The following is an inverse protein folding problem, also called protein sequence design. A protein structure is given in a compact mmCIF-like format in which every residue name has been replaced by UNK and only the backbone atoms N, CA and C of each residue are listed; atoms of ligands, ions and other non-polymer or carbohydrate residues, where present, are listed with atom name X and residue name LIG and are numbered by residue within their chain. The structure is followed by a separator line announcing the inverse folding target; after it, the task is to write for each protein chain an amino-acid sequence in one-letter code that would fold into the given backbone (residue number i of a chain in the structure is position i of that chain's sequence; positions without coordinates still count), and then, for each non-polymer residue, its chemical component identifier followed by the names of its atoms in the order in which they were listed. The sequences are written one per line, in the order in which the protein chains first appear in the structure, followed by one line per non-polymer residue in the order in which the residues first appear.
data_IF_318690783438
#
_entry.id   IF_318690783438
#
_cell.length_a   1.000
_cell.length_b   1.000
_cell.length_c   1.000
_cell.angle_alpha   90.00
_cell.angle_beta   90.00
_cell.angle_gamma   90.00
#
_symmetry.space_group_name_H-M   'P 1'
#
loop_
_entity.id
_entity.type
_entity.pdbx_description
1 polymer ?
#
# COMPACT_ATOMS: atom_id res chain seq x y z
N UNK A 1 13.09 19.89 5.10
CA UNK A 1 13.62 20.34 3.88
C UNK A 1 12.87 20.50 2.60
N UNK A 2 13.17 21.35 2.25
CA UNK A 2 12.12 21.77 0.62
C UNK A 2 12.62 20.99 -0.62
N UNK A 3 11.80 20.41 -0.68
CA UNK A 3 11.85 19.44 -2.01
C UNK A 3 12.30 20.15 -3.21
N UNK A 4 13.29 19.58 -4.46
CA UNK A 4 13.32 19.60 -5.53
C UNK A 4 12.29 19.93 -6.66
N UNK A 5 11.94 21.41 -6.96
CA UNK A 5 11.25 21.77 -8.46
C UNK A 5 11.40 21.08 -9.54
N UNK A 6 10.83 20.03 -10.22
CA UNK A 6 11.78 19.66 -11.14
C UNK A 6 11.39 20.20 -12.54
N UNK A 7 10.58 21.36 -12.16
CA UNK A 7 10.23 22.62 -13.20
C UNK A 7 10.97 23.50 -13.41
N UNK A 8 12.09 23.27 -12.73
CA UNK A 8 13.41 24.74 -13.01
C UNK A 8 14.66 23.62 -13.05
N UNK A 9 14.49 22.35 -13.53
CA UNK A 9 15.56 21.72 -14.04
C UNK A 9 15.36 21.82 -15.93
N UNK A 10 16.45 21.85 -15.96
CA UNK A 10 16.93 21.64 -17.50
C UNK A 10 17.31 20.05 -18.04
N UNK A 11 16.89 19.38 -18.76
CA UNK A 11 17.74 17.94 -19.65
C UNK A 11 18.56 18.78 -20.68
N UNK A 12 19.39 17.51 -21.38
CA UNK A 12 20.09 17.77 -22.59
C UNK A 12 19.94 16.40 -23.35
N UNK A 13 20.30 16.66 -24.85
CA UNK A 13 20.14 15.60 -25.27
C UNK A 13 21.38 14.69 -24.79
N UNK A 14 21.79 14.45 -23.68
CA UNK A 14 22.61 13.48 -23.35
C UNK A 14 21.92 12.59 -22.41
N UNK A 15 22.34 11.64 -21.30
CA UNK A 15 21.74 10.87 -20.26
C UNK A 15 21.93 12.07 -19.00
N UNK A 16 20.84 12.54 -18.64
CA UNK A 16 20.79 13.30 -17.50
C UNK A 16 20.63 12.61 -15.98
N UNK A 17 21.08 13.11 -14.91
CA UNK A 17 20.63 12.22 -13.76
C UNK A 17 20.25 12.95 -12.51
N UNK A 18 19.34 13.65 -12.36
CA UNK A 18 18.12 14.26 -11.68
C UNK A 18 18.25 13.37 -9.88
N UNK A 19 18.82 13.63 -8.69
CA UNK A 19 18.71 12.61 -7.92
C UNK A 19 19.03 13.58 -6.76
N UNK A 20 18.30 14.73 -6.60
CA UNK A 20 18.71 15.25 -5.09
C UNK A 20 18.65 15.07 -3.54
N UNK A 21 18.65 13.47 -3.96
CA UNK A 21 18.31 12.70 -2.31
C UNK A 21 17.24 13.30 -1.27
N UNK A 22 16.42 14.24 -1.85
CA UNK A 22 15.09 14.48 -1.11
C UNK A 22 14.03 14.17 -2.13
N UNK A 23 12.62 14.03 -1.47
CA UNK A 23 11.19 14.56 -2.47
C UNK A 23 11.68 15.62 -3.68
N UNK A 24 11.04 15.75 -5.06
CA UNK A 24 11.22 16.09 -6.03
C UNK A 24 9.56 16.08 -6.26
N UNK A 25 9.60 17.41 -6.51
CA UNK A 25 7.93 18.13 -6.82
C UNK A 25 7.81 18.61 -8.29
N UNK A 26 6.62 18.17 -8.93
CA UNK A 26 6.70 18.49 -10.40
C UNK A 26 4.91 19.32 -10.21
N UNK A 27 4.93 21.07 -10.25
CA UNK A 27 4.03 21.54 -10.20
C UNK A 27 2.85 21.52 -11.26
N UNK A 28 1.97 20.98 -10.77
CA UNK A 28 0.52 21.38 -11.79
C UNK A 28 0.84 22.68 -13.17
N UNK A 29 0.39 22.08 -14.28
CA UNK A 29 0.58 22.58 -15.22
C UNK A 29 2.14 22.62 -15.85
N UNK A 30 3.16 22.23 -15.00
CA UNK A 30 4.78 22.24 -15.58
C UNK A 30 4.52 21.06 -16.49
N UNK A 31 5.53 21.37 -17.67
CA UNK A 31 6.09 20.20 -18.55
C UNK A 31 7.38 20.34 -18.50
N UNK A 32 7.94 19.05 -18.10
CA UNK A 32 9.26 18.52 -18.24
C UNK A 32 9.45 17.65 -19.09
N UNK A 33 10.63 17.58 -19.70
CA UNK A 33 10.96 16.88 -20.55
C UNK A 33 12.64 16.19 -20.58
N UNK A 34 12.95 14.98 -20.60
CA UNK A 34 14.17 14.59 -20.66
C UNK A 34 15.15 14.41 -21.83
N UNK A 35 14.08 14.67 -23.03
CA UNK A 35 14.98 15.04 -24.84
C UNK A 35 15.22 13.75 -24.95
N UNK A 36 16.77 13.46 -24.86
CA UNK A 36 17.33 12.12 -25.31
C UNK A 36 18.56 11.83 -24.25
N UNK A 37 18.28 10.23 -23.94
CA UNK A 37 19.53 9.74 -23.38
C UNK A 37 19.28 8.86 -22.60
N UNK A 38 19.63 8.18 -21.61
CA UNK A 38 19.10 7.40 -20.81
C UNK A 38 18.90 7.78 -19.51
N UNK A 39 18.18 8.80 -19.13
CA UNK A 39 17.68 10.06 -18.12
C UNK A 39 17.32 8.89 -17.06
N UNK A 40 17.72 9.78 -15.82
CA UNK A 40 17.00 9.34 -14.48
C UNK A 40 16.89 10.77 -13.69
N UNK A 41 15.62 10.78 -13.20
CA UNK A 41 14.82 10.85 -12.41
C UNK A 41 14.51 10.74 -11.14
N UNK A 42 15.11 10.99 -10.46
CA UNK A 42 15.22 10.17 -8.81
C UNK A 42 14.75 10.77 -7.30
N UNK A 43 13.85 10.48 -7.02
CA UNK A 43 13.43 11.38 -5.92
C UNK A 43 12.79 10.50 -4.36
N UNK A 44 13.75 10.60 -3.65
CA UNK A 44 13.57 9.57 -2.75
C UNK A 44 13.24 10.89 -0.89
N UNK A 45 12.26 10.59 -0.46
CA UNK A 45 11.59 11.29 0.58
C UNK A 45 11.77 10.07 1.93
N UNK A 46 12.73 10.30 2.84
CA UNK A 46 12.52 9.67 4.62
C UNK A 46 12.16 10.62 5.36
N UNK A 47 10.98 10.70 5.76
CA UNK A 47 10.46 11.51 7.04
C UNK A 47 10.68 10.18 8.16
N UNK A 48 11.81 10.05 9.28
CA UNK A 48 11.90 9.44 10.54
C UNK A 48 11.48 10.37 11.38
N UNK A 49 10.37 10.36 12.32
CA UNK A 49 9.98 11.40 13.62
C UNK A 49 9.36 10.37 14.51
N UNK A 50 10.24 10.86 16.04
CA UNK A 50 9.44 10.66 16.90
C UNK A 50 8.34 11.67 16.95
N UNK A 51 6.97 11.28 17.73
CA UNK A 51 5.99 11.96 18.17
C UNK A 51 6.83 12.65 19.58
N UNK A 52 7.41 13.96 18.71
CA UNK A 52 7.45 14.99 20.10
C UNK A 52 6.82 15.37 21.13
N UNK A 53 5.46 14.76 21.37
CA UNK A 53 4.66 15.01 22.53
C UNK A 53 5.71 15.74 23.45
N UNK A 54 6.79 16.37 23.20
CA UNK A 54 7.30 17.25 24.14
C UNK A 54 6.81 18.40 24.80
N UNK A 55 5.69 18.74 24.16
CA UNK A 55 4.87 19.63 24.80
C UNK A 55 3.99 19.77 25.89
N UNK A 56 3.90 18.12 25.79
CA UNK A 56 3.10 18.09 27.53
C UNK A 56 4.18 18.51 28.60
N UNK A 57 5.25 18.22 28.49
CA UNK A 57 5.87 18.06 29.90
C UNK A 57 6.14 19.63 30.63
N UNK A 58 5.97 20.77 29.51
CA UNK A 58 6.28 22.13 30.05
C UNK A 58 5.31 22.80 31.00
N UNK A 59 3.98 21.83 30.76
CA UNK A 59 2.70 22.57 31.00
C UNK A 59 2.39 22.11 32.54
N UNK A 60 2.30 21.28 32.85
CA UNK A 60 1.88 20.51 34.09
C UNK A 60 2.59 21.16 35.51
N UNK A 61 3.21 21.88 35.38
CA UNK A 61 3.73 22.52 36.90
C UNK A 61 2.85 23.75 37.71
N UNK A 62 2.04 24.44 36.50
CA UNK A 62 0.95 25.45 37.12
C UNK A 62 -0.33 25.43 37.98
N UNK A 63 -0.14 25.09 39.04
CA UNK A 63 -1.42 25.26 40.30
C UNK A 63 -1.93 23.62 39.89
N UNK A 64 -1.16 23.26 40.02
CA UNK A 64 -2.22 21.60 40.74
C UNK A 64 -3.09 20.86 39.32
N UNK A 65 -4.00 21.70 38.61
CA UNK A 65 -4.24 21.12 37.17
C UNK A 65 -4.01 20.83 36.15
N UNK A 66 -3.41 19.52 35.21
CA UNK A 66 -3.26 19.07 34.47
C UNK A 66 -3.47 20.29 33.06
N UNK A 67 -3.23 21.38 33.11
CA UNK A 67 -3.84 21.91 31.39
C UNK A 67 -2.99 21.04 30.28
N UNK A 68 -3.03 20.11 29.69
CA UNK A 68 -3.00 20.42 27.86
C UNK A 68 -2.64 21.74 27.68
N UNK A 69 -1.51 22.76 27.40
CA UNK A 69 -1.22 23.56 27.13
C UNK A 69 -1.22 23.65 25.75
N UNK A 70 -1.35 22.34 25.14
CA UNK A 70 -1.21 22.22 23.90
C UNK A 70 -2.83 21.83 23.14
N UNK A 71 -3.39 22.46 22.39
CA UNK A 71 -4.52 22.07 21.66
C UNK A 71 -4.39 21.07 20.59
N UNK A 72 -4.45 19.90 21.21
CA UNK A 72 -3.72 18.44 20.50
C UNK A 72 -5.33 17.89 19.71
N UNK A 73 -5.45 18.38 19.23
CA UNK A 73 -6.30 18.42 18.46
C UNK A 73 -5.48 18.71 16.70
N UNK A 74 -4.67 19.01 16.83
CA UNK A 74 -3.78 18.79 15.47
C UNK A 74 -3.38 17.38 15.61
N UNK A 75 -3.74 16.88 14.56
CA UNK A 75 -3.88 16.08 13.55
C UNK A 75 -2.48 15.88 13.27
N UNK A 76 -1.89 14.62 13.80
CA UNK A 76 -0.10 14.50 13.09
C UNK A 76 -0.69 13.52 12.12
N UNK A 77 -0.49 14.16 11.28
CA UNK A 77 -0.56 13.60 9.82
C UNK A 77 0.80 14.14 8.99
N UNK A 78 1.53 12.59 8.64
CA UNK A 78 2.84 12.83 8.24
C UNK A 78 2.64 12.12 6.74
N UNK A 79 2.83 13.42 5.94
CA UNK A 79 2.81 12.44 4.12
C UNK A 79 4.14 12.42 3.47
N UNK A 80 4.92 11.83 3.36
CA UNK A 80 6.04 11.75 2.20
C UNK A 80 5.39 11.09 1.40
N UNK A 81 6.30 12.30 0.05
CA UNK A 81 6.67 11.63 -1.33
C UNK A 81 7.65 11.57 -1.78
N UNK A 82 8.00 10.32 -2.55
CA UNK A 82 9.70 10.69 -3.13
C UNK A 82 9.79 11.23 -4.26
N UNK A 83 8.39 11.23 -4.98
CA UNK A 83 8.02 12.27 -6.25
C UNK A 83 6.81 12.54 -6.62
N UNK A 84 6.80 13.80 -6.40
CA UNK A 84 5.25 14.49 -6.37
C UNK A 84 4.70 15.13 -7.92
N UNK A 85 4.16 14.40 -8.31
CA UNK A 85 3.81 14.58 -10.01
C UNK A 85 2.47 15.41 -10.09
N UNK A 86 2.45 16.71 -10.25
CA UNK A 86 1.06 17.27 -10.72
C UNK A 86 0.69 17.99 -12.24
N UNK A 87 1.82 17.76 -13.37
CA UNK A 87 2.41 18.17 -14.08
C UNK A 87 2.57 17.35 -15.14
N UNK A 88 3.05 17.46 -15.97
CA UNK A 88 3.28 16.36 -17.37
C UNK A 88 5.66 16.03 -17.27
N UNK A 89 5.60 14.78 -17.12
CA UNK A 89 6.87 14.42 -17.62
C UNK A 89 6.62 13.64 -18.55
N UNK A 90 7.67 13.67 -19.41
CA UNK A 90 8.14 13.00 -20.90
C UNK A 90 9.92 13.23 -20.68
N UNK A 91 10.12 11.12 -20.55
CA UNK A 91 11.48 11.11 -20.50
C UNK A 91 11.80 11.45 -22.52
N UNK A 92 10.93 10.81 -23.14
CA UNK A 92 10.63 10.51 -24.61
C UNK A 92 11.87 9.40 -25.13
N UNK A 93 13.41 9.67 -25.04
CA UNK A 93 14.06 8.68 -26.10
C UNK A 93 15.44 8.37 -25.40
N UNK A 94 15.20 6.97 -25.18
CA UNK A 94 16.44 6.32 -24.34
C UNK A 94 15.59 5.16 -23.49
N UNK A 95 17.04 4.74 -22.33
CA UNK A 95 16.91 3.80 -21.27
C UNK A 95 16.22 4.78 -20.28
N UNK A 96 14.98 5.43 -19.97
CA UNK A 96 14.86 6.15 -19.08
C UNK A 96 14.10 5.68 -17.59
N UNK A 97 14.51 6.38 -16.53
CA UNK A 97 14.15 6.00 -15.24
C UNK A 97 13.33 7.01 -14.38
N UNK A 98 12.45 6.89 -14.04
CA UNK A 98 10.84 7.72 -13.04
C UNK A 98 11.12 6.41 -11.87
N UNK A 99 11.74 7.11 -10.67
CA UNK A 99 11.80 6.28 -9.59
C UNK A 99 11.53 7.10 -8.56
N UNK A 100 10.52 7.01 -7.32
CA UNK A 100 10.15 7.28 -6.42
C UNK A 100 10.35 6.59 -5.12
N UNK A 101 11.23 7.14 -3.85
CA UNK A 101 10.84 6.28 -3.02
C UNK A 101 10.20 7.33 -1.49
N UNK A 102 9.21 6.61 -1.16
CA UNK A 102 8.83 7.49 0.25
C UNK A 102 8.36 6.43 1.81
N UNK A 103 9.56 7.19 2.51
CA UNK A 103 9.46 6.19 3.67
C UNK A 103 8.69 7.07 4.66
N UNK A 104 8.19 6.91 5.47
CA UNK A 104 7.67 7.22 6.53
C UNK A 104 7.59 6.19 8.17
N UNK A 105 8.32 6.47 8.80
CA UNK A 105 8.77 6.29 9.97
C UNK A 105 8.07 7.05 11.11
N UNK A 106 7.17 6.89 11.62
CA UNK A 106 6.68 7.02 12.96
C UNK A 106 6.94 6.44 14.01
N UNK A 107 7.63 7.16 15.19
CA UNK A 107 7.47 6.33 16.09
C UNK A 107 7.13 7.46 17.55
N UNK A 108 6.41 6.96 18.92
CA UNK A 108 6.62 7.80 19.74
C UNK A 108 7.32 7.05 21.25
N UNK A 109 8.60 8.04 21.81
CA UNK A 109 8.97 7.41 22.77
C UNK A 109 8.40 7.08 23.89
N UNK A 110 8.81 6.16 24.81
CA UNK A 110 8.77 5.84 26.24
C UNK A 110 8.81 6.65 27.19
N UNK A 111 9.45 7.98 26.67
CA UNK A 111 10.05 8.93 28.01
C UNK A 111 8.79 9.71 28.34
N UNK A 112 8.37 10.25 26.76
CA UNK A 112 7.31 10.91 27.32
C UNK A 112 5.87 9.96 27.64
N UNK A 113 5.38 9.15 27.30
CA UNK A 113 4.35 8.66 28.20
C UNK A 113 3.94 7.94 29.21
N UNK A 114 5.79 7.56 29.76
CA UNK A 114 6.11 7.40 31.13
C UNK A 114 6.17 8.93 32.21
N UNK A 115 6.48 10.13 31.61
CA UNK A 115 6.05 11.07 32.55
C UNK A 115 5.02 11.36 32.38
N UNK A 116 3.99 11.42 31.01
CA UNK A 116 2.33 11.28 31.15
C UNK A 116 1.76 10.74 32.10
N UNK A 117 2.07 9.33 32.40
CA UNK A 117 2.22 8.33 33.30
C UNK A 117 1.75 9.00 34.88
N UNK A 118 3.21 9.77 35.28
CA UNK A 118 3.65 10.25 36.43
C UNK A 118 3.28 10.90 36.65
N UNK A 119 2.43 12.01 35.91
CA UNK A 119 1.94 13.61 36.01
C UNK A 119 0.30 12.61 36.25
N UNK A 120 -0.22 12.13 35.29
CA UNK A 120 -1.55 11.46 35.29
C UNK A 120 -1.54 10.71 36.58
N UNK A 121 -0.97 10.04 37.79
CA UNK A 121 -1.03 10.02 38.84
C UNK A 121 -1.45 10.92 40.23
N UNK A 122 -0.88 11.96 39.40
CA UNK A 122 -0.37 13.65 40.61
C UNK A 122 -1.35 14.57 40.01
N UNK A 123 -2.39 13.94 38.83
CA UNK A 123 -3.38 15.62 38.69
C UNK A 123 -5.06 14.61 38.12
N UNK A 124 -5.92 15.31 37.79
CA UNK A 124 -6.63 14.77 36.56
C UNK A 124 -6.57 14.43 35.72
N UNK A 125 -6.49 13.57 35.46
CA UNK A 125 -5.82 12.69 34.23
C UNK A 125 -7.07 12.69 33.21
N UNK A 126 -8.54 12.74 33.32
CA UNK A 126 -9.02 13.14 32.34
C UNK A 126 -9.04 14.02 31.09
N UNK A 127 -8.53 15.17 31.82
CA UNK A 127 -7.43 16.34 30.57
C UNK A 127 -6.59 15.63 29.34
N UNK A 128 -5.90 14.48 30.25
CA UNK A 128 -4.48 14.20 29.52
C UNK A 128 -4.79 13.31 28.96
N UNK A 129 -5.86 12.13 28.88
CA UNK A 129 -6.66 10.89 28.65
C UNK A 129 -7.67 11.52 27.31
N UNK A 130 -8.13 12.96 28.07
CA UNK A 130 -9.27 13.47 26.58
C UNK A 130 -7.89 13.80 25.33
N UNK A 131 -7.43 14.33 25.53
CA UNK A 131 -6.13 15.01 24.50
C UNK A 131 -5.49 13.69 23.98
N UNK A 132 -5.12 12.49 24.71
CA UNK A 132 -4.31 11.49 24.32
C UNK A 132 -5.76 10.88 23.02
N UNK A 133 -6.76 10.32 23.30
CA UNK A 133 -8.00 10.23 22.60
C UNK A 133 -8.40 10.72 21.75
N UNK A 134 -8.02 12.11 21.87
CA UNK A 134 -8.29 12.99 20.44
C UNK A 134 -7.42 13.14 19.16
N UNK A 135 -6.05 12.48 19.94
CA UNK A 135 -5.12 12.28 18.57
C UNK A 135 -5.11 11.07 17.93
N UNK A 136 -5.60 11.58 16.51
CA UNK A 136 -5.24 10.89 15.20
C UNK A 136 -3.97 10.89 14.30
N UNK A 137 -3.52 9.55 14.66
CA UNK A 137 -1.98 9.14 13.69
C UNK A 137 -2.90 8.70 12.70
N UNK A 138 -1.92 9.89 11.57
CA UNK A 138 -2.24 8.88 10.11
C UNK A 138 -0.51 9.73 9.63
N UNK A 139 0.20 8.23 9.07
CA UNK A 139 0.91 8.32 8.37
C UNK A 139 1.00 7.79 6.67
N UNK A 140 1.68 8.23 5.83
CA UNK A 140 1.35 8.44 4.25
C UNK A 140 2.49 8.67 3.75
N UNK A 141 3.52 7.48 3.08
CA UNK A 141 4.29 7.58 2.22
C UNK A 141 4.09 6.82 0.70
N UNK A 142 4.16 8.15 0.18
CA UNK A 142 3.96 7.66 -1.35
C UNK A 142 5.41 7.44 -1.91
N UNK A 143 5.89 6.47 -3.04
CA UNK A 143 6.59 6.45 -4.09
C UNK A 143 6.74 7.61 -5.04
N UNK A 144 6.11 7.10 -6.06
CA UNK A 144 5.39 8.55 -6.77
C UNK A 144 4.06 8.47 -6.63
N UNK A 145 3.51 9.57 -6.33
CA UNK A 145 2.51 10.35 -6.48
C UNK A 145 2.68 11.53 -7.94
N UNK A 146 1.26 10.73 -8.34
CA UNK A 146 1.05 10.92 -10.06
C UNK A 146 -0.06 11.28 -9.93
N UNK A 147 -1.22 11.40 -8.57
CA UNK A 147 -2.17 11.78 -9.04
C UNK A 147 -2.81 13.06 -9.55
N UNK A 148 -3.83 13.09 -11.10
CA UNK A 148 -3.97 13.88 -11.63
C UNK A 148 -2.98 14.49 -12.39
N UNK A 149 -1.50 13.74 -12.69
CA UNK A 149 -0.12 14.27 -12.80
C UNK A 149 -0.38 13.25 -14.64
N UNK A 150 1.15 13.18 -15.40
CA UNK A 150 1.48 12.51 -16.04
C UNK A 150 2.96 12.37 -16.43
N UNK A 151 2.93 10.94 -16.48
CA UNK A 151 4.44 10.33 -17.09
C UNK A 151 4.38 9.76 -18.32
N UNK A 152 5.34 10.23 -18.76
CA UNK A 152 5.04 9.46 -20.50
C UNK A 152 6.81 9.05 -20.75
N UNK A 153 6.77 7.78 -20.60
CA UNK A 153 8.65 7.37 -20.64
C UNK A 153 9.01 7.44 -22.27
N UNK A 154 8.04 7.50 -23.12
CA UNK A 154 8.30 7.67 -24.57
C UNK A 154 9.14 6.09 -25.45
N UNK A 155 10.00 5.96 -26.37
CA UNK A 155 10.57 5.54 -26.47
C UNK A 155 12.05 4.71 -26.05
N UNK A 156 12.17 3.64 -25.81
CA UNK A 156 13.50 2.83 -25.40
C UNK A 156 12.40 1.56 -24.47
N UNK A 157 13.53 1.00 -23.63
CA UNK A 157 13.21 0.22 -22.66
C UNK A 157 13.33 1.18 -21.19
N UNK A 158 12.26 1.33 -20.54
CA UNK A 158 11.59 2.63 -19.76
C UNK A 158 11.55 1.96 -18.84
N UNK A 159 11.74 2.53 -17.57
CA UNK A 159 11.03 2.35 -15.96
C UNK A 159 10.48 3.31 -15.27
N UNK A 160 9.23 3.15 -14.70
CA UNK A 160 8.47 3.60 -14.06
C UNK A 160 8.81 2.79 -12.52
N UNK A 161 9.29 3.41 -11.33
CA UNK A 161 9.38 2.50 -10.26
C UNK A 161 9.09 2.98 -9.06
N UNK A 162 8.01 3.01 -8.15
CA UNK A 162 7.87 3.52 -6.88
C UNK A 162 7.60 2.39 -5.84
N UNK A 163 8.88 2.58 -5.32
CA UNK A 163 9.23 1.29 -3.94
C UNK A 163 8.79 2.85 -2.75
N UNK A 164 8.42 2.34 -1.76
CA UNK A 164 7.80 2.13 -0.21
C UNK A 164 7.98 0.77 0.49
N UNK A 165 8.53 1.73 1.55
CA UNK A 165 8.26 1.22 2.98
C UNK A 165 7.74 2.48 3.90
N UNK A 166 6.28 2.22 3.92
CA UNK A 166 5.46 2.81 5.04
C UNK A 166 5.40 2.10 6.05
N UNK A 167 6.46 1.94 7.23
CA UNK A 167 6.33 1.51 8.27
C UNK A 167 6.56 2.53 9.34
N UNK A 168 5.14 2.64 9.33
CA UNK A 168 4.51 3.72 10.66
C UNK A 168 4.58 1.84 11.43
N UNK A 169 5.12 2.19 12.92
CA UNK A 169 4.91 1.39 13.79
C UNK A 169 3.77 2.62 14.65
N UNK A 170 2.62 2.59 13.90
CA UNK A 170 1.35 3.12 14.75
C UNK A 170 0.81 1.94 15.91
N UNK A 171 1.65 1.76 16.28
CA UNK A 171 1.81 1.75 17.81
C UNK A 171 1.91 2.75 18.44
N UNK A 172 1.79 3.25 19.71
CA UNK A 172 2.80 3.65 20.45
C UNK A 172 3.98 2.42 20.01
N UNK A 173 4.85 2.51 18.79
CA UNK A 173 6.16 2.18 18.69
C UNK A 173 6.88 3.25 19.28
N UNK A 174 7.05 3.21 20.74
CA UNK A 174 7.94 2.69 21.48
C UNK A 174 8.63 1.99 20.44
N UNK A 175 9.87 2.29 20.25
CA UNK A 175 10.85 2.74 20.83
C UNK A 175 11.18 3.43 22.08
N UNK A 176 9.95 3.72 23.11
CA UNK A 176 9.29 2.76 24.09
C UNK A 176 9.72 1.35 23.81
N UNK A 177 9.95 0.37 24.90
CA UNK A 177 10.11 -1.11 24.88
C UNK A 177 8.41 -0.87 24.65
N UNK A 178 7.27 -1.22 24.10
CA UNK A 178 5.96 -1.46 24.46
C UNK A 178 5.62 -2.06 25.24
N UNK A 179 6.56 -3.42 25.85
CA UNK A 179 6.76 -3.36 27.45
C UNK A 179 7.22 -2.12 28.20
N UNK A 180 7.50 -0.94 28.19
CA UNK A 180 8.01 -0.08 28.45
C UNK A 180 6.40 1.03 29.42
N UNK A 181 5.73 1.00 28.44
CA UNK A 181 4.12 1.34 28.40
C UNK A 181 3.23 0.25 29.27
N UNK A 182 3.62 -0.81 28.72
CA UNK A 182 2.77 -2.32 29.57
C UNK A 182 3.34 -2.18 31.42
N UNK A 183 4.25 -1.98 31.35
CA UNK A 183 5.45 -2.41 32.57
C UNK A 183 5.31 -0.84 33.26
N UNK A 184 4.65 0.61 32.57
CA UNK A 184 4.71 0.86 33.52
C UNK A 184 3.32 1.15 33.95
N UNK A 185 2.32 0.98 33.35
CA UNK A 185 1.23 0.36 33.59
C UNK A 185 0.85 -0.35 34.63
N UNK A 186 1.99 -1.73 34.50
CA UNK A 186 2.27 -2.71 35.46
C UNK A 186 2.63 -2.39 36.60
N UNK A 187 3.69 -1.31 36.64
CA UNK A 187 4.09 -1.33 37.98
C UNK A 187 3.67 0.13 38.50
N UNK A 188 2.47 0.92 37.95
CA UNK A 188 1.54 2.23 38.80
C UNK A 188 0.77 1.36 39.54
N UNK A 189 0.51 2.22 40.88
CA UNK A 189 -0.60 2.08 41.51
C UNK A 189 -2.28 2.26 40.56
N UNK A 190 -3.12 1.83 40.83
CA UNK A 190 -4.31 1.58 40.10
C UNK A 190 -5.04 2.79 40.61
N UNK A 191 -5.30 3.46 39.62
CA UNK A 191 -6.02 5.05 39.89
C UNK A 191 -7.22 4.94 38.59
N UNK A 192 -8.28 5.77 38.87
CA UNK A 192 -9.00 5.84 37.74
C UNK A 192 -8.26 7.04 37.15
N UNK A 193 -7.45 7.73 36.94
CA UNK A 193 -6.30 8.36 36.45
C UNK A 193 -5.60 7.50 35.33
N UNK A 194 -4.84 6.38 35.99
CA UNK A 194 -4.06 5.29 35.36
C UNK A 194 -4.95 4.70 34.11
N UNK A 195 -6.37 4.38 34.35
CA UNK A 195 -7.38 3.85 33.78
C UNK A 195 -7.95 4.34 32.36
N UNK A 196 -8.52 5.82 32.88
CA UNK A 196 -9.10 6.46 31.56
C UNK A 196 -7.24 6.64 30.68
N UNK A 197 -6.46 7.26 31.60
CA UNK A 197 -5.75 7.19 30.39
C UNK A 197 -5.02 5.90 29.43
N UNK A 198 -5.06 5.04 30.10
CA UNK A 198 -4.80 3.61 29.21
C UNK A 198 -5.92 3.22 28.09
N UNK A 199 -7.29 3.67 28.79
CA UNK A 199 -8.25 3.59 27.58
C UNK A 199 -8.00 4.50 26.57
N UNK A 200 -7.97 5.88 26.89
CA UNK A 200 -7.51 7.07 25.61
C UNK A 200 -6.68 6.29 24.55
N UNK A 201 -5.37 6.09 25.51
CA UNK A 201 -4.16 5.39 24.43
C UNK A 201 -4.80 4.13 23.52
N UNK A 202 -5.25 3.41 24.48
CA UNK A 202 -5.76 2.21 23.48
C UNK A 202 -7.29 2.71 22.48
N UNK A 203 -8.06 3.85 22.50
CA UNK A 203 -8.96 4.23 22.21
C UNK A 203 -7.94 4.92 20.73
N UNK A 204 -6.86 6.05 21.01
CA UNK A 204 -6.34 5.96 19.60
C UNK A 204 -5.63 5.20 19.33
N UNK A 205 -4.79 4.46 19.36
CA UNK A 205 -4.01 3.35 18.55
C UNK A 205 -5.04 2.44 18.23
N UNK A 206 -5.78 2.24 18.34
CA UNK A 206 -7.02 2.02 17.59
C UNK A 206 -7.38 2.06 16.56
N UNK A 207 -7.70 3.34 16.38
CA UNK A 207 -7.61 4.71 15.53
C UNK A 207 -6.49 5.10 14.45
N UNK A 208 -5.24 4.73 14.82
CA UNK A 208 -4.23 5.28 14.23
C UNK A 208 -4.47 3.99 12.57
N UNK A 209 -4.30 5.00 11.18
CA UNK A 209 -3.92 4.81 10.52
C UNK A 209 -2.96 4.96 9.19
N UNK A 210 -2.37 4.07 8.50
CA UNK A 210 -0.94 3.83 7.97
C UNK A 210 -1.27 3.56 6.29
N UNK A 211 -0.82 4.27 5.82
CA UNK A 211 -0.81 4.10 3.94
C UNK A 211 0.20 3.94 3.06
N UNK A 212 1.17 2.89 2.44
CA UNK A 212 2.24 2.78 1.82
C UNK A 212 1.43 2.83 0.43
N UNK A 213 1.86 3.63 -0.17
CA UNK A 213 1.87 3.57 -2.02
C UNK A 213 2.63 3.71 -2.81
N UNK A 214 3.11 2.47 -3.22
CA UNK A 214 3.89 2.28 -4.40
C UNK A 214 3.81 3.60 -5.62
N UNK A 215 3.19 3.46 -6.38
CA UNK A 215 2.50 4.18 -6.99
C UNK A 215 0.92 4.47 -7.19
N UNK A 216 0.85 6.09 -6.85
CA UNK A 216 -0.38 6.49 -6.43
C UNK A 216 -0.91 7.32 -8.18
N UNK A 217 -1.61 6.48 -8.85
CA UNK A 217 -2.11 6.92 -10.23
C UNK A 217 -3.06 7.56 -10.05
N UNK A 218 -3.76 7.65 -8.95
CA UNK A 218 -5.32 8.27 -9.00
C UNK A 218 -5.79 9.59 -9.77
N UNK A 219 -6.91 8.99 -10.67
CA UNK A 219 -7.12 9.93 -11.48
C UNK A 219 -5.77 10.43 -12.74
N UNK A 220 -4.77 9.73 -12.92
CA UNK A 220 -3.62 10.42 -13.15
C UNK A 220 -3.54 9.54 -14.41
N UNK A 221 -2.49 9.83 -15.53
CA UNK A 221 -2.24 9.02 -16.54
C UNK A 221 -0.35 8.67 -16.59
N UNK A 222 -0.30 7.23 -16.60
CA UNK A 222 0.99 6.79 -17.14
C UNK A 222 1.29 5.89 -18.42
N UNK A 223 1.98 6.34 -19.36
CA UNK A 223 2.00 5.64 -20.44
C UNK A 223 3.31 5.55 -20.86
N UNK A 224 3.76 4.21 -21.28
CA UNK A 224 5.02 3.99 -22.23
C UNK A 224 4.82 4.05 -23.25
N UNK A 225 5.46 4.03 -24.19
CA UNK A 225 5.50 4.17 -25.74
C UNK A 225 5.80 3.04 -26.11
N UNK A 226 7.14 2.30 -26.70
CA UNK A 226 7.62 2.06 -27.49
C UNK A 226 8.84 1.47 -26.94
N UNK A 227 9.06 -0.03 -26.73
CA UNK A 227 9.72 -1.04 -26.66
C UNK A 227 9.73 -1.99 -24.88
N UNK A 228 10.77 -2.31 -24.35
CA UNK A 228 10.72 -3.38 -23.33
C UNK A 228 10.33 -2.08 -22.02
N UNK A 229 8.89 -2.10 -21.36
CA UNK A 229 9.07 -1.01 -20.76
C UNK A 229 8.81 -1.38 -19.33
N UNK A 230 9.06 -1.00 -18.16
CA UNK A 230 8.71 -1.81 -17.19
C UNK A 230 8.01 -0.83 -16.28
N UNK A 231 6.59 -0.94 -15.76
CA UNK A 231 6.42 -0.52 -14.56
C UNK A 231 6.03 -1.03 -13.09
N UNK A 232 7.29 -0.57 -12.25
CA UNK A 232 7.30 -1.27 -10.90
C UNK A 232 6.91 -0.69 -9.69
N UNK A 233 6.42 -1.46 -8.68
CA UNK A 233 5.52 -0.69 -7.75
C UNK A 233 5.91 -1.89 -6.64
N UNK A 234 6.08 -1.34 -5.15
CA UNK A 234 6.56 -2.22 -4.00
C UNK A 234 5.84 -1.13 -2.73
N UNK A 235 4.69 -1.63 -2.09
CA UNK A 235 4.17 -0.84 -0.68
C UNK A 235 4.42 -2.13 0.42
N UNK A 236 5.10 -1.63 0.74
CA UNK A 236 5.00 -2.14 2.58
C UNK A 236 4.40 -1.35 3.84
N UNK A 237 3.35 -1.65 4.10
CA UNK A 237 2.64 -1.41 5.58
C UNK A 237 3.02 -2.61 6.58
N UNK A 238 3.43 -1.99 8.05
CA UNK A 238 3.04 -2.93 9.00
C UNK A 238 2.71 -1.82 9.95
N UNK A 239 1.72 -2.04 10.70
CA UNK A 239 1.25 -1.62 11.71
C UNK A 239 1.95 -2.49 12.61
N UNK A 240 2.88 -1.71 13.52
CA UNK A 240 3.39 -2.67 14.91
C UNK A 240 2.59 -3.96 15.53
N UNK A 241 2.22 -5.38 15.40
CA UNK A 241 1.60 -6.09 16.19
C UNK A 241 2.28 -6.23 17.36
N UNK A 242 1.41 -6.33 18.53
CA UNK A 242 2.34 -6.90 20.05
C UNK A 242 2.65 -8.25 20.04
N UNK A 243 4.18 -8.41 19.33
CA UNK A 243 5.08 -10.31 19.51
C UNK A 243 5.62 -10.33 20.95
N UNK A 244 3.91 -10.39 22.20
CA UNK A 244 5.15 -11.04 22.97
C UNK A 244 5.42 -9.76 24.40
N UNK A 245 4.81 -9.23 24.74
CA UNK A 245 5.26 -8.85 25.68
C UNK A 245 4.81 -9.35 27.27
N UNK A 246 4.78 -10.26 27.63
CA UNK A 246 4.80 -10.94 28.75
C UNK A 246 5.94 -10.51 29.70
N UNK A 247 6.69 -9.69 30.06
CA UNK A 247 7.55 -9.31 30.74
C UNK A 247 7.47 -9.72 32.02
N UNK A 248 8.35 -10.60 33.01
CA UNK A 248 8.30 -10.32 34.14
C UNK A 248 7.30 -9.25 35.15
N UNK A 249 6.92 -8.21 34.37
CA UNK A 249 6.40 -7.37 35.04
C UNK A 249 5.08 -7.45 35.34
N UNK A 250 4.61 -7.86 33.84
CA UNK A 250 3.40 -8.26 33.54
C UNK A 250 2.72 -9.02 34.17
N UNK A 251 3.63 -10.15 34.48
CA UNK A 251 3.07 -11.54 35.09
C UNK A 251 2.94 -10.91 36.67
N UNK A 252 4.01 -9.79 37.57
CA UNK A 252 3.63 -9.76 38.71
C UNK A 252 2.69 -8.70 39.57
N UNK A 253 1.95 -8.43 37.66
CA UNK A 253 0.99 -6.86 38.11
C UNK A 253 -0.11 -7.29 38.64
N UNK A 254 -0.95 -6.33 39.34
CA UNK A 254 -2.23 -6.73 40.00
C UNK A 254 -3.06 -6.77 38.55
N UNK A 255 -4.42 -8.02 38.87
CA UNK A 255 -4.97 -8.33 37.52
C UNK A 255 -5.53 -6.85 36.91
N UNK A 256 -6.12 -5.98 37.84
CA UNK A 256 -6.63 -4.64 36.80
C UNK A 256 -5.25 -4.04 35.88
N UNK A 257 -4.35 -4.03 36.70
CA UNK A 257 -3.01 -4.05 35.77
C UNK A 257 -2.84 -4.10 34.61
N UNK A 258 -2.68 -5.66 34.63
CA UNK A 258 -3.08 -6.75 33.78
C UNK A 258 -3.92 -6.58 32.64
N UNK A 259 -4.97 -6.13 33.24
CA UNK A 259 -6.76 -5.81 32.20
C UNK A 259 -6.32 -4.78 31.56
N UNK A 260 -6.00 -3.29 32.00
CA UNK A 260 -5.65 -2.72 31.74
C UNK A 260 -4.46 -2.40 30.49
N UNK A 261 -3.51 -3.36 30.66
CA UNK A 261 -2.18 -3.52 29.70
C UNK A 261 -2.62 -4.36 28.11
N UNK A 262 -3.22 -5.39 28.76
CA UNK A 262 -4.04 -6.40 27.71
C UNK A 262 -4.59 -5.39 26.49
N UNK A 263 -5.77 -4.50 27.31
CA UNK A 263 -6.74 -3.44 26.65
C UNK A 263 -5.63 -2.61 25.44
N UNK A 264 -4.79 -2.06 26.13
CA UNK A 264 -3.96 -1.08 25.36
C UNK A 264 -3.07 -2.22 23.84
N UNK A 265 -2.42 -3.25 24.67
CA UNK A 265 -2.15 -3.91 23.72
C UNK A 265 -3.09 -4.87 22.75
N UNK A 266 -4.16 -5.10 22.86
CA UNK A 266 -5.27 -5.58 21.92
C UNK A 266 -5.95 -4.37 20.89
N UNK A 267 -6.00 -2.81 21.69
CA UNK A 267 -6.07 -1.76 20.79
C UNK A 267 -5.26 -1.50 19.52
N UNK A 268 -3.78 -1.80 19.99
CA UNK A 268 -2.46 -1.68 19.37
C UNK A 268 -3.09 -3.09 18.24
N UNK A 269 -2.93 -4.04 18.40
CA UNK A 269 -3.61 -4.71 17.58
C UNK A 269 -5.01 -4.73 16.42
N UNK A 270 -5.02 -3.51 16.64
CA UNK A 270 -6.33 -3.18 15.52
C UNK A 270 -5.79 -1.51 15.08
N UNK A 271 -4.43 -1.34 15.19
CA UNK A 271 -4.20 -0.13 14.05
C UNK A 271 -4.06 -0.41 12.60
N UNK A 272 -4.74 0.01 12.14
CA UNK A 272 -5.30 -0.44 10.65
C UNK A 272 -4.11 0.21 9.59
N UNK A 273 -3.24 -0.81 8.93
CA UNK A 273 -2.53 -0.71 7.88
C UNK A 273 -2.75 -1.00 6.44
N UNK A 274 -2.70 -0.33 5.55
CA UNK A 274 -3.04 -0.61 4.39
C UNK A 274 -1.60 0.11 3.67
N UNK A 275 -1.28 -1.09 2.82
CA UNK A 275 -0.26 -1.24 0.94
C UNK A 275 -1.22 -1.29 0.01
N UNK A 276 -0.92 -0.13 -0.67
CA UNK A 276 -1.07 -0.57 -1.98
C UNK A 276 0.12 -0.49 -3.05
N UNK A 277 0.23 -1.41 -3.85
CA UNK A 277 1.58 -0.91 -4.25
C UNK A 277 1.43 0.02 -6.21
N UNK A 278 0.08 -0.22 -6.57
CA UNK A 278 -0.28 0.66 -7.60
C UNK A 278 -1.69 0.89 -7.23
N UNK A 279 -2.07 2.43 -6.78
CA UNK A 279 -3.17 2.79 -6.86
C UNK A 279 -3.60 3.48 -8.10
N UNK A 280 -4.26 2.62 -8.66
CA UNK A 280 -4.72 3.43 -10.31
C UNK A 280 -6.24 4.01 -10.40
N UNK A 281 -7.38 4.09 -9.54
CA UNK A 281 -8.19 4.43 -9.01
C UNK A 281 -8.51 5.88 -10.00
N UNK A 282 -9.40 5.26 -10.96
CA UNK A 282 -9.60 6.21 -12.03
C UNK A 282 -8.61 6.97 -13.05
N UNK A 283 -7.85 6.12 -12.63
CA UNK A 283 -6.29 6.20 -14.03
C UNK A 283 -6.34 6.26 -14.79
N UNK A 284 -5.34 5.75 -15.58
CA UNK A 284 -4.79 5.48 -16.98
C UNK A 284 -3.98 4.90 -16.67
N UNK A 285 -3.22 3.73 -17.31
CA UNK A 285 -2.20 3.36 -17.23
C UNK A 285 -1.99 2.43 -19.04
N UNK A 286 -1.25 2.91 -19.44
CA UNK A 286 -0.74 2.40 -21.28
C UNK A 286 0.36 2.14 -21.28
N UNK A 287 0.73 0.56 -21.56
CA UNK A 287 2.63 0.27 -21.66
C UNK A 287 2.85 0.76 -22.94
N UNK A 288 1.81 0.03 -24.29
CA UNK A 288 2.09 0.75 -26.11
C UNK A 288 2.25 -0.91 -26.39
N UNK A 289 3.59 -0.91 -27.07
CA UNK A 289 4.13 -1.80 -28.10
C UNK A 289 5.81 -2.11 -27.55
N UNK A 290 5.82 -3.56 -27.71
CA UNK A 290 7.31 -4.15 -26.82
C UNK A 290 6.78 -5.28 -25.63
N UNK A 291 7.57 -6.00 -25.59
CA UNK A 291 7.02 -6.73 -24.13
C UNK A 291 7.59 -6.13 -22.98
N UNK A 292 6.40 -5.25 -22.63
CA UNK A 292 6.21 -4.91 -21.42
C UNK A 292 5.75 -5.52 -20.01
N UNK A 293 6.04 -4.69 -19.13
CA UNK A 293 6.17 -5.64 -17.70
C UNK A 293 5.10 -4.41 -16.73
N UNK A 294 4.22 -5.43 -16.05
CA UNK A 294 4.12 -4.37 -14.42
C UNK A 294 3.96 -5.16 -13.52
N UNK A 295 4.60 -4.90 -12.26
CA UNK A 295 5.36 -5.72 -11.00
C UNK A 295 4.60 -4.87 -10.19
N UNK A 296 3.81 -5.70 -9.64
CA UNK A 296 3.05 -5.30 -8.03
C UNK A 296 3.42 -5.97 -6.86
N UNK A 297 3.72 -5.39 -5.78
CA UNK A 297 3.95 -6.37 -4.53
C UNK A 297 3.63 -5.33 -3.48
N UNK A 298 2.31 -5.93 -3.06
CA UNK A 298 1.84 -5.34 -1.37
C UNK A 298 1.62 -6.04 -0.38
N UNK A 299 2.61 -5.70 0.70
CA UNK A 299 2.48 -6.03 2.00
C UNK A 299 1.98 -5.22 3.24
N UNK A 300 1.14 -5.67 3.85
CA UNK A 300 0.29 -5.23 4.91
C UNK A 300 -0.07 -6.26 6.19
N UNK A 301 -0.13 -6.13 7.36
CA UNK A 301 -0.74 -7.09 8.12
C UNK A 301 -2.52 -6.97 8.05
N UNK A 302 -2.92 -5.92 7.91
CA UNK A 302 -4.51 -5.73 7.45
C UNK A 302 -5.05 -5.52 6.35
N UNK A 303 -4.71 -4.60 5.37
CA UNK A 303 -5.20 -4.41 3.99
C UNK A 303 -3.67 -4.18 3.25
N UNK A 304 -4.04 -5.31 1.91
CA UNK A 304 -2.71 -5.13 1.09
C UNK A 304 -3.48 -5.41 -0.41
N UNK A 305 -3.28 -4.21 -1.04
CA UNK A 305 -3.59 -4.60 -2.56
C UNK A 305 -2.37 -4.00 -3.70
N UNK A 306 -1.88 -5.35 -4.59
CA UNK A 306 -0.78 -5.17 -5.53
C UNK A 306 -1.64 -3.48 -6.21
N UNK A 307 -3.11 -4.07 -7.13
CA UNK A 307 -3.16 -3.18 -7.71
C UNK A 307 -4.65 -2.75 -7.57
N UNK A 308 -4.66 -1.94 -7.23
CA UNK A 308 -6.22 -1.08 -6.84
C UNK A 308 -6.88 -0.59 -8.03
N UNK A 309 -7.21 -0.78 -8.97
CA UNK A 309 -7.68 -0.72 -10.45
C UNK A 309 -9.08 0.28 -10.25
N UNK A 310 -9.51 0.19 -9.11
CA UNK A 310 -11.18 0.20 -9.44
C UNK A 310 -11.60 1.83 -10.39
N UNK A 311 -12.83 1.31 -10.74
CA UNK A 311 -12.96 2.03 -12.39
C UNK A 311 -11.50 3.34 -13.17
N UNK A 312 -10.60 2.17 -12.97
CA UNK A 312 -9.59 2.32 -13.94
C UNK A 312 -9.52 1.03 -14.82
N UNK A 313 -8.47 2.07 -15.96
CA UNK A 313 -7.64 1.36 -16.98
C UNK A 313 -6.64 0.90 -16.97
N UNK A 314 -6.68 -0.35 -17.76
CA UNK A 314 -4.97 -0.58 -17.94
C UNK A 314 -4.82 -1.34 -19.39
N UNK A 315 -3.55 -1.16 -20.06
CA UNK A 315 -3.61 -1.67 -21.24
C UNK A 315 -2.11 -1.86 -21.69
N UNK A 316 -1.59 -3.17 -21.96
CA UNK A 316 -0.38 -3.20 -22.68
C UNK A 316 -0.09 -3.38 -23.75
N UNK A 317 -1.20 -3.74 -24.47
CA UNK A 317 -0.98 -3.17 -26.20
C UNK A 317 -0.82 -4.49 -27.15
N UNK A 318 0.67 -4.30 -27.91
CA UNK A 318 1.24 -4.81 -28.60
C UNK A 318 2.33 -5.42 -28.05
N UNK A 319 2.58 -7.07 -27.92
CA UNK A 319 4.24 -7.27 -27.53
C UNK A 319 3.68 -8.76 -26.43
N UNK A 320 4.83 -9.52 -26.01
CA UNK A 320 4.24 -10.54 -25.14
C UNK A 320 4.37 -9.87 -24.01
N UNK A 321 3.17 -9.43 -23.20
CA UNK A 321 3.01 -8.56 -21.96
C UNK A 321 2.96 -9.43 -20.87
N UNK A 322 3.22 -8.58 -19.77
CA UNK A 322 3.23 -9.97 -18.31
C UNK A 322 3.05 -8.51 -17.51
N UNK A 323 1.78 -9.16 -15.93
CA UNK A 323 1.32 -8.39 -15.44
C UNK A 323 1.59 -9.46 -14.05
N UNK A 324 2.02 -8.92 -13.09
CA UNK A 324 2.44 -9.77 -12.06
C UNK A 324 2.43 -9.07 -10.77
N UNK A 325 0.56 -9.20 -10.09
CA UNK A 325 0.23 -8.15 -8.93
C UNK A 325 0.27 -9.23 -7.88
N UNK A 326 0.89 -9.39 -6.71
CA UNK A 326 1.18 -9.95 -5.41
C UNK A 326 0.78 -9.21 -4.54
N UNK A 327 -0.02 -10.04 -3.60
CA UNK A 327 -0.45 -9.18 -2.22
C UNK A 327 -0.50 -10.11 -0.78
N UNK A 328 0.19 -9.87 -0.22
CA UNK A 328 0.21 -10.33 1.60
C UNK A 328 -0.59 -9.45 2.51
N UNK A 329 -1.34 -10.34 3.36
CA UNK A 329 -2.29 -9.77 4.19
C UNK A 329 -3.47 -10.75 4.65
N UNK A 330 -4.32 -9.95 5.99
CA UNK A 330 -5.51 -10.43 6.13
C UNK A 330 -6.61 -10.40 5.08
N UNK A 331 -6.55 -9.17 4.72
CA UNK A 331 -7.57 -8.72 3.80
C UNK A 331 -6.73 -8.50 1.97
N UNK A 332 -6.15 -9.20 1.85
CA UNK A 332 -4.80 -9.12 0.31
C UNK A 332 -5.82 -9.50 -0.73
N UNK A 333 -5.67 -8.64 -2.01
CA UNK A 333 -5.86 -8.91 -3.31
C UNK A 333 -4.60 -8.60 -4.40
N UNK A 334 -4.23 -9.13 -4.97
CA UNK A 334 -3.47 -8.88 -6.31
C UNK A 334 -4.02 -7.97 -7.16
N UNK A 335 -5.46 -7.87 -7.50
CA UNK A 335 -6.06 -6.84 -8.61
C UNK A 335 -7.33 -6.88 -8.31
N UNK A 336 -7.95 -5.42 -7.82
CA UNK A 336 -9.12 -4.90 -7.16
C UNK A 336 -9.83 -3.99 -8.39
N UNK A 337 -10.70 -4.40 -8.66
CA UNK A 337 -11.90 -3.79 -9.62
C UNK A 337 -11.08 -3.39 -11.38
N UNK A 338 -12.20 -2.44 -11.64
CA UNK A 338 -11.74 -1.79 -13.12
C UNK A 338 -11.99 -2.63 -14.39
N UNK A 339 -10.66 -2.59 -15.28
CA UNK A 339 -10.67 -3.20 -16.66
C UNK A 339 -9.24 -2.85 -16.83
N UNK A 340 -8.69 -4.51 -17.19
CA UNK A 340 -7.28 -4.85 -18.34
C UNK A 340 -7.73 -5.43 -19.14
N UNK A 341 -6.58 -5.06 -20.63
CA UNK A 341 -7.23 -5.62 -21.57
C UNK A 341 -5.33 -5.43 -22.23
N UNK A 342 -4.98 -6.71 -22.33
CA UNK A 342 -3.55 -7.19 -22.49
C UNK A 342 -3.30 -6.95 -23.94
N UNK A 343 -4.05 -7.37 -25.20
CA UNK A 343 -3.94 -6.95 -26.04
C UNK A 343 -3.60 -8.22 -27.13
N UNK A 344 -2.68 -7.86 -27.51
CA UNK A 344 -1.72 -8.84 -28.78
C UNK A 344 -0.55 -9.11 -28.31
N UNK A 345 -0.67 -10.70 -28.54
CA UNK A 345 0.66 -11.65 -28.32
C UNK A 345 0.67 -12.53 -27.17
N UNK A 346 1.72 -13.03 -26.69
CA UNK A 346 1.43 -14.22 -26.06
C UNK A 346 1.58 -13.90 -24.01
N UNK A 347 -0.02 -13.03 -24.02
CA UNK A 347 0.42 -12.27 -22.56
C UNK A 347 -0.01 -13.23 -21.90
N UNK A 348 0.83 -12.63 -20.22
CA UNK A 348 0.69 -13.13 -19.04
C UNK A 348 -0.12 -12.50 -17.80
N UNK A 349 -0.77 -12.89 -17.34
CA UNK A 349 -1.72 -12.13 -16.23
C UNK A 349 -1.55 -13.37 -14.87
N UNK A 350 -0.64 -13.11 -13.55
CA UNK A 350 -0.38 -13.42 -12.82
C UNK A 350 -0.97 -12.50 -11.40
N UNK A 351 -2.00 -13.18 -10.51
CA UNK A 351 -2.34 -12.53 -9.19
C UNK A 351 -2.90 -13.37 -8.72
N UNK A 352 -2.26 -12.99 -6.93
CA UNK A 352 -2.31 -13.53 -6.49
C UNK A 352 -4.35 -13.49 -5.54
N UNK A 353 -4.81 -12.71 -6.05
CA UNK A 353 -6.47 -13.05 -6.22
C UNK A 353 -7.10 -12.19 -7.29
N UNK A 354 -8.03 -12.13 -7.25
CA UNK A 354 -8.72 -11.24 -7.70
C UNK A 354 -10.27 -10.86 -7.26
N UNK A 355 -10.44 -9.15 -7.41
CA UNK A 355 -11.65 -8.79 -6.50
C UNK A 355 -12.60 -7.68 -7.17
N UNK A 356 -13.62 -7.10 -6.31
CA UNK A 356 -14.13 -5.94 -6.59
C UNK A 356 -14.65 -6.08 -8.27
N UNK A 357 -14.96 -7.25 -8.63
CA UNK A 357 -15.56 -7.39 -10.41
C UNK A 357 -14.49 -6.65 -11.38
N UNK A 358 -13.53 -6.87 -11.53
CA UNK A 358 -12.33 -6.78 -12.02
C UNK A 358 -12.58 -7.34 -13.69
N UNK A 359 -12.67 -6.85 -15.07
CA UNK A 359 -12.89 -7.20 -16.13
C UNK A 359 -11.60 -7.35 -16.92
N UNK A 360 -11.25 -8.83 -16.91
CA UNK A 360 -9.80 -8.67 -17.82
C UNK A 360 -10.24 -9.27 -19.23
N UNK A 361 -9.57 -8.70 -20.20
CA UNK A 361 -10.17 -9.13 -21.77
C UNK A 361 -8.32 -9.22 -21.99
N UNK A 362 -7.95 -10.75 -22.13
CA UNK A 362 -6.49 -11.39 -22.83
C UNK A 362 -6.39 -10.67 -24.00
N UNK A 363 -7.31 -10.88 -24.70
CA UNK A 363 -7.02 -10.39 -26.19
C UNK A 363 -6.61 -11.21 -27.40
N UNK A 364 -5.37 -11.46 -27.74
CA UNK A 364 -5.28 -12.33 -29.00
C UNK A 364 -4.23 -13.23 -28.84
N UNK A 365 -3.87 -14.01 -29.84
CA UNK A 365 -2.27 -14.73 -28.96
C UNK A 365 -2.73 -16.16 -28.36
N UNK A 366 -2.11 -16.92 -27.73
CA UNK A 366 -1.68 -17.63 -26.74
C UNK A 366 -1.92 -17.77 -25.07
N UNK A 367 -2.70 -16.45 -24.68
CA UNK A 367 -2.39 -15.78 -23.29
C UNK A 367 -2.59 -16.70 -22.45
N UNK A 368 -2.01 -16.82 -21.27
CA UNK A 368 -2.06 -17.73 -19.70
C UNK A 368 -3.01 -16.34 -18.34
N UNK A 369 -3.70 -16.74 -17.55
CA UNK A 369 -4.01 -16.22 -16.64
C UNK A 369 -4.39 -16.78 -15.51
N UNK A 370 -3.16 -16.81 -14.59
CA UNK A 370 -3.61 -16.99 -13.04
C UNK A 370 -4.03 -15.99 -11.59
N UNK A 371 -5.13 -16.82 -11.35
CA UNK A 371 -5.58 -15.55 -9.95
C UNK A 371 -7.29 -16.91 -9.59
N UNK A 372 -7.38 -16.44 -8.63
CA UNK A 372 -8.95 -16.83 -8.46
C UNK A 372 -9.85 -15.39 -7.81
N UNK A 373 -10.98 -15.23 -7.82
CA UNK A 373 -12.04 -14.43 -7.17
C UNK A 373 -13.19 -13.60 -7.84
N UNK A 374 -13.52 -12.50 -7.40
CA UNK A 374 -14.48 -11.79 -8.33
C UNK A 374 -14.30 -11.05 -9.03
N UNK A 375 -14.45 -11.79 -10.44
CA UNK A 375 -14.01 -11.47 -11.75
C UNK A 375 -14.12 -11.66 -12.96
N UNK A 376 -14.39 -11.05 -13.91
CA UNK A 376 -15.03 -11.36 -15.17
C UNK A 376 -13.76 -11.62 -16.25
N UNK A 377 -13.40 -12.89 -16.77
CA UNK A 377 -11.61 -12.98 -17.63
C UNK A 377 -12.14 -14.03 -18.80
N UNK A 378 -11.93 -12.50 -19.82
CA UNK A 378 -12.38 -13.06 -21.45
C UNK A 378 -11.00 -13.63 -22.07
N UNK A 379 -10.76 -14.76 -22.25
CA UNK A 379 -9.52 -15.15 -22.71
C UNK A 379 -9.55 -14.63 -24.31
N UNK A 380 -10.16 -14.46 -24.98
CA UNK A 380 -10.39 -13.61 -26.20
C UNK A 380 -10.25 -14.81 -27.82
N UNK A 381 -9.18 -14.58 -28.36
CA UNK A 381 -8.82 -15.04 -29.72
C UNK A 381 -7.45 -16.12 -29.26
N UNK A 382 -7.82 -17.35 -29.65
CA UNK A 382 -6.41 -17.87 -29.43
C UNK A 382 -6.55 -19.40 -28.85
N UNK A 383 -5.69 -19.34 -28.39
CA UNK A 383 -5.57 -21.18 -27.43
C UNK A 383 -4.91 -20.30 -25.83
N UNK A 384 -5.83 -20.42 -25.11
CA UNK A 384 -5.94 -19.38 -23.78
C UNK A 384 -5.84 -20.59 -22.12
N UNK A 385 -5.13 -20.32 -21.89
CA UNK A 385 -5.37 -20.94 -20.63
C UNK A 385 -5.51 -20.24 -19.16
N UNK A 386 -6.84 -20.91 -18.61
CA UNK A 386 -7.02 -20.02 -17.28
C UNK A 386 -6.47 -21.44 -16.20
N UNK A 387 -5.58 -20.62 -15.48
CA UNK A 387 -4.61 -21.42 -14.09
C UNK A 387 -5.38 -20.85 -13.03
N UNK A 388 -6.04 -22.20 -12.29
CA UNK A 388 -6.39 -22.14 -10.43
C UNK A 388 -5.85 -23.30 -10.05
N UNK A 389 -4.27 -22.68 -10.27
CA UNK A 389 -3.50 -24.03 -9.67
C UNK A 389 -3.70 -24.05 -8.39
N UNK A 390 -3.64 -23.12 -7.40
CA UNK A 390 -4.28 -22.95 -5.60
C UNK A 390 -5.31 -23.96 -5.58
N UNK A 391 -5.81 -24.71 -6.44
CA UNK A 391 -7.22 -24.91 -6.23
C UNK A 391 -7.64 -26.36 -6.64
N UNK A 392 -7.79 -27.59 -5.96
CA UNK A 392 -8.32 -29.10 -6.78
C UNK A 392 -9.38 -28.39 -6.94
N UNK A 393 -10.07 -28.93 -8.65
CA UNK A 393 -10.98 -28.86 -9.52
C UNK A 393 -12.48 -29.30 -8.80
N UNK A 394 -12.45 -29.70 -7.50
CA UNK A 394 -13.96 -30.08 -7.21
C UNK A 394 -13.97 -29.54 -5.50
N UNK A 395 -12.78 -28.40 -5.24
CA UNK A 395 -13.65 -27.78 -4.66
C UNK A 395 -14.35 -26.33 -5.68
N UNK A 396 -14.70 -26.53 -6.67
CA UNK A 396 -15.44 -25.45 -7.17
C UNK A 396 -16.94 -25.77 -7.68
N UNK A 397 -18.07 -25.60 -7.01
CA UNK A 397 -19.25 -25.15 -8.45
C UNK A 397 -18.59 -24.78 -9.71
N UNK A 398 -19.03 -25.67 -10.66
CA UNK A 398 -18.72 -25.19 -12.02
C UNK A 398 -20.21 -25.23 -12.86
N UNK A 399 -20.40 -23.89 -13.78
CA UNK A 399 -21.17 -23.88 -14.14
C UNK A 399 -21.07 -23.62 -15.68
N UNK A 400 -21.63 -24.45 -16.96
CA UNK A 400 -20.83 -24.05 -17.98
C UNK A 400 -21.76 -23.39 -19.36
N UNK A 401 -21.57 -22.69 -19.70
CA UNK A 401 -22.19 -21.52 -20.68
C UNK A 401 -21.92 -21.75 -22.54
N UNK A 402 -22.31 -21.07 -23.47
CA UNK A 402 -21.57 -20.86 -24.68
C UNK A 402 -20.28 -20.06 -24.97
N UNK A 403 -19.23 -20.28 -25.58
CA UNK A 403 -18.54 -19.66 -25.89
C UNK A 403 -17.06 -20.07 -25.50
N UNK A 404 -17.23 -21.20 -25.05
CA UNK A 404 -15.97 -21.96 -23.90
C UNK A 404 -16.24 -21.34 -22.43
N UNK A 405 -17.84 -20.85 -22.09
CA UNK A 405 -18.07 -20.12 -20.81
C UNK A 405 -18.06 -21.24 -19.67
N UNK A 406 -17.60 -20.76 -18.27
CA UNK A 406 -17.26 -20.93 -17.43
C UNK A 406 -17.64 -20.01 -15.71
N UNK A 407 -18.66 -20.77 -15.21
CA UNK A 407 -18.58 -20.15 -13.86
C UNK A 407 -18.33 -20.76 -12.63
N UNK A 408 -17.09 -20.23 -12.22
CA UNK A 408 -16.30 -21.34 -10.92
C UNK A 408 -17.21 -20.27 -9.37
N UNK A 409 -17.56 -21.21 -8.88
CA UNK A 409 -17.90 -20.65 -7.61
C UNK A 409 -17.42 -21.62 -6.47
N UNK A 410 -17.12 -20.85 -5.61
CA UNK A 410 -16.22 -21.14 -4.50
C UNK A 410 -16.44 -20.20 -3.32
N UNK A 411 -16.83 -20.43 -1.86
CA UNK A 411 -17.15 -19.98 -0.61
C UNK A 411 -17.93 -18.78 -0.98
N UNK A 412 -19.09 -18.58 -1.70
CA UNK A 412 -19.84 -17.40 -2.01
C UNK A 412 -19.37 -16.58 -3.21
N UNK A 413 -18.17 -16.75 -3.61
CA UNK A 413 -17.27 -15.94 -4.61
C UNK A 413 -17.18 -16.69 -6.22
N UNK A 414 -17.67 -16.00 -6.94
CA UNK A 414 -17.88 -16.12 -8.51
C UNK A 414 -16.80 -15.40 -9.26
N UNK A 415 -16.09 -16.20 -9.92
CA UNK A 415 -15.35 -15.85 -11.53
C UNK A 415 -16.20 -16.52 -12.74
N UNK A 416 -16.19 -15.86 -13.32
CA UNK A 416 -16.98 -15.79 -14.70
C UNK A 416 -15.88 -15.86 -16.04
N UNK A 417 -15.78 -16.62 -16.66
CA UNK A 417 -14.89 -16.56 -17.66
C UNK A 417 -15.27 -17.00 -19.10
N UNK A 418 -14.79 -16.77 -19.96
CA UNK A 418 -15.32 -16.92 -21.71
C UNK A 418 -14.17 -17.07 -22.42
N UNK A 419 -14.05 -18.02 -23.73
CA UNK A 419 -12.68 -17.76 -24.47
C UNK A 419 -11.39 -18.72 -24.07
N UNK A 420 -11.62 -19.91 -23.08
CA UNK A 420 -10.33 -20.79 -22.75
C UNK A 420 -10.46 -21.71 -23.39
N UNK A 421 -9.56 -22.07 -23.85
CA UNK A 421 -9.40 -23.95 -24.31
C UNK A 421 -9.04 -24.92 -23.56
N UNK A 422 -7.98 -24.41 -22.57
CA UNK A 422 -7.53 -25.35 -21.34
C UNK A 422 -7.94 -24.65 -19.87
N UNK A 423 -7.55 -25.19 -18.88
CA UNK A 423 -7.99 -25.04 -17.34
C UNK A 423 -7.11 -26.40 -16.34
N UNK A 424 -6.19 -25.17 -15.92
CA UNK A 424 -5.30 -25.91 -15.19
C UNK A 424 -5.88 -25.48 -13.56
N UNK A 425 -5.31 -27.00 -13.01
CA UNK A 425 -5.73 -26.86 -11.55
C UNK A 425 -4.69 -27.47 -10.67
N UNK A 426 -4.66 -27.53 -9.25
CA UNK A 426 -3.57 -28.09 -8.57
C UNK A 426 -3.23 -29.68 -8.81
N UNK A 427 -1.98 -29.62 -8.13
CA UNK A 427 -1.09 -30.67 -9.11
C UNK A 427 -1.02 -31.00 -10.48
N UNK A 428 -0.85 -29.40 -11.32
CA UNK A 428 -0.69 -28.87 -12.58
C UNK A 428 -1.87 -30.36 -13.57
N UNK A 429 -3.00 -30.73 -12.91
CA UNK A 429 -3.92 -31.24 -13.97
C UNK A 429 -4.54 -29.94 -14.64
N UNK A 430 -4.80 -30.47 -16.22
CA UNK A 430 -4.76 -29.94 -16.94
C UNK A 430 -6.00 -30.25 -17.70
N UNK A 431 -6.88 -29.91 -18.22
CA UNK A 431 -8.38 -30.16 -18.38
C UNK A 431 -8.52 -29.17 -19.71
N UNK A 432 -9.09 -29.87 -21.21
CA UNK A 432 -9.45 -28.77 -22.03
C UNK A 432 -11.25 -28.39 -21.48
N UNK A 433 -11.81 -27.55 -22.33
CA UNK A 433 -12.92 -27.38 -21.96
C UNK A 433 -13.94 -28.62 -21.99
N UNK A 434 -14.07 -29.40 -23.15
CA UNK A 434 -14.94 -30.71 -23.06
C UNK A 434 -14.64 -31.39 -21.60
N UNK A 435 -13.40 -31.86 -21.66
CA UNK A 435 -12.98 -32.90 -20.66
C UNK A 435 -13.34 -32.33 -19.09
N UNK A 436 -13.37 -30.61 -19.02
CA UNK A 436 -13.90 -30.36 -17.76
C UNK A 436 -15.34 -30.40 -17.68
N UNK A 437 -15.91 -30.54 -18.74
CA UNK A 437 -17.43 -30.80 -18.88
C UNK A 437 -17.90 -32.30 -18.44
N UNK A 438 -16.73 -32.71 -18.96
CA UNK A 438 -17.11 -34.54 -18.56
C UNK A 438 -16.38 -35.28 -17.33
N UNK A 439 -15.68 -34.25 -16.42
CA UNK A 439 -15.18 -34.47 -15.06
C UNK A 439 -16.27 -34.27 -13.97
#
# INVERSE_FOLDING_TARGET
MQGLNLSQVRFTDKSDVVNPGTEIFNPKFSQVSALKGNDQIIGNSNLTGDFALGAFVGAAAQKGNAIASADLSGKATVAVDGIKNQGTINTNQGRDIVRGTGTANIAATAQTVSQAIAIAQKTNASAIAKAFADVNIKATAEGIDNSGGQINSGQGNDTVDGDTIGSVAAVAMATADASAIVDAICKAPMSEGLTAFAYAIATSLAQATIGATGIKNMGGIITSGKGKDTLSASATSSAATFASVYGSSFASATPGNQALAMAVVNATAKASDQAIAIDNKWGVIRTGTGDDTINATAKASHKAIAIDNFTGWISTGDGNDTISAQATGSNSYGIFGGRIDMGKGDDRLIASSFAGGVNINMGEDQDFVQGFGNATVDGGQGSDILSLGSYNRDSFKIGFGANNGANFQLDGTTMTTTGFEQFQFAGGVTYTYNQLIAA
#
